data_IF_783407017560
#
_entry.id   IF_783407017560
#
_cell.length_a   1.000
_cell.length_b   1.000
_cell.length_c   1.000
_cell.angle_alpha   90.00
_cell.angle_beta   90.00
_cell.angle_gamma   90.00
#
_symmetry.space_group_name_H-M   'P 1'
#
loop_
_entity.id
_entity.type
_entity.pdbx_description
1 polymer ?
#
# COMPACT_ATOMS: atom_id res chain seq x y z
N UNK A 1 13.27 -19.27 -38.92
CA UNK A 1 13.15 -19.57 -38.01
C UNK A 1 13.16 -18.42 -36.73
N UNK A 2 13.15 -17.62 -36.68
CA UNK A 2 13.75 -16.46 -35.96
C UNK A 2 12.82 -15.49 -35.22
N UNK A 3 11.29 -15.85 -35.33
CA UNK A 3 10.36 -14.52 -35.10
C UNK A 3 9.96 -15.35 -33.84
N UNK A 4 9.78 -16.63 -32.94
CA UNK A 4 9.66 -16.85 -31.97
C UNK A 4 10.41 -16.54 -30.67
N UNK A 5 11.41 -16.12 -30.58
CA UNK A 5 12.73 -15.81 -29.80
C UNK A 5 12.28 -14.33 -29.24
N UNK A 6 12.04 -13.58 -29.98
CA UNK A 6 11.27 -11.99 -29.90
C UNK A 6 10.48 -11.73 -29.38
N UNK A 7 9.08 -12.79 -29.19
CA UNK A 7 7.85 -12.43 -28.89
C UNK A 7 8.21 -12.78 -27.14
N UNK A 8 8.91 -14.23 -27.25
CA UNK A 8 9.10 -14.63 -25.57
C UNK A 8 9.97 -13.76 -24.60
N UNK A 9 10.69 -12.76 -25.27
CA UNK A 9 11.95 -11.85 -24.30
C UNK A 9 11.21 -10.96 -24.12
N UNK A 10 10.00 -10.02 -25.68
CA UNK A 10 9.15 -9.15 -25.15
C UNK A 10 7.92 -9.65 -23.80
N UNK A 11 7.74 -10.68 -24.04
CA UNK A 11 6.70 -10.90 -22.42
C UNK A 11 7.54 -11.25 -21.46
N UNK A 12 8.20 -11.53 -21.43
CA UNK A 12 9.21 -11.52 -19.59
C UNK A 12 9.39 -10.81 -19.45
N UNK A 13 10.11 -9.58 -19.73
CA UNK A 13 10.29 -8.06 -19.90
C UNK A 13 8.93 -7.30 -19.10
N UNK A 14 8.14 -7.57 -19.79
CA UNK A 14 6.87 -6.54 -19.06
C UNK A 14 6.23 -7.63 -18.18
N UNK A 15 6.52 -8.80 -17.97
CA UNK A 15 5.83 -9.48 -16.58
C UNK A 15 6.76 -8.91 -15.39
N UNK A 16 8.23 -9.28 -15.80
CA UNK A 16 9.26 -8.42 -14.85
C UNK A 16 8.92 -6.80 -14.43
N UNK A 17 8.82 -5.94 -15.32
CA UNK A 17 8.27 -4.48 -15.31
C UNK A 17 6.98 -4.39 -13.86
N UNK A 18 5.98 -5.74 -14.30
CA UNK A 18 4.89 -5.35 -13.51
C UNK A 18 4.85 -5.98 -12.22
N UNK A 19 5.94 -7.04 -11.89
CA UNK A 19 6.38 -7.17 -10.82
C UNK A 19 7.32 -6.30 -9.91
N UNK A 20 7.75 -5.40 -10.13
CA UNK A 20 8.77 -4.22 -9.95
C UNK A 20 8.09 -3.16 -9.98
N UNK A 21 7.19 -3.01 -10.15
CA UNK A 21 6.29 -1.87 -10.11
C UNK A 21 5.21 -2.39 -8.80
N UNK A 22 5.16 -3.37 -8.57
CA UNK A 22 3.68 -3.62 -7.55
C UNK A 22 4.83 -3.53 -6.47
N UNK A 23 6.24 -4.05 -6.45
CA UNK A 23 7.16 -4.37 -5.77
C UNK A 23 7.69 -3.19 -4.76
N UNK A 24 7.94 -1.79 -5.75
CA UNK A 24 8.28 -0.86 -5.70
C UNK A 24 7.16 0.15 -4.65
N UNK A 25 5.64 0.17 -5.06
CA UNK A 25 4.50 0.52 -4.31
C UNK A 25 4.62 -0.40 -3.74
N UNK A 26 4.57 -1.37 -3.22
CA UNK A 26 4.85 -1.98 -1.92
C UNK A 26 5.39 -1.30 -0.41
N UNK A 27 6.93 -1.36 -1.75
CA UNK A 27 8.13 -0.95 -0.20
C UNK A 27 8.19 0.87 0.15
N UNK A 28 7.28 1.26 -1.23
CA UNK A 28 7.12 2.79 -0.56
C UNK A 28 6.02 2.79 0.51
N UNK A 29 5.18 2.42 0.57
CA UNK A 29 4.05 1.87 1.45
C UNK A 29 4.75 1.75 3.16
N UNK A 30 5.53 0.69 2.91
CA UNK A 30 6.32 0.32 4.17
C UNK A 30 7.67 1.17 4.59
N UNK A 31 8.20 1.53 3.73
CA UNK A 31 9.57 2.52 4.09
C UNK A 31 8.95 3.74 4.76
N UNK A 32 7.53 4.32 4.06
CA UNK A 32 7.13 5.89 4.43
C UNK A 32 5.99 5.45 6.16
N UNK A 33 5.61 4.37 6.17
CA UNK A 33 4.80 4.31 7.41
C UNK A 33 5.89 3.88 8.33
N UNK A 34 7.32 2.89 8.16
CA UNK A 34 7.84 2.34 9.21
C UNK A 34 8.86 4.04 9.21
N UNK A 35 8.69 4.80 8.52
CA UNK A 35 9.74 5.97 8.92
C UNK A 35 8.48 6.82 9.85
N UNK A 36 7.63 6.95 9.32
CA UNK A 36 6.63 7.94 10.12
C UNK A 36 6.09 7.32 11.32
N UNK A 37 5.86 6.26 11.54
CA UNK A 37 6.24 5.09 12.80
C UNK A 37 7.30 5.63 14.25
N UNK A 38 8.32 5.69 13.25
CA UNK A 38 9.70 6.18 13.96
C UNK A 38 9.83 7.65 14.41
N UNK A 39 9.48 8.37 13.33
CA UNK A 39 9.25 10.04 13.66
C UNK A 39 8.56 10.24 14.88
N UNK A 40 7.55 9.76 15.17
CA UNK A 40 6.17 10.07 15.66
C UNK A 40 6.33 9.57 17.15
N UNK A 41 7.11 8.39 17.08
CA UNK A 41 8.03 7.53 18.40
C UNK A 41 8.99 8.50 19.54
N UNK A 42 9.61 9.05 18.37
CA UNK A 42 10.84 9.78 18.42
C UNK A 42 10.64 11.52 18.87
N UNK A 43 9.70 11.96 18.66
CA UNK A 43 8.62 12.98 18.95
C UNK A 43 8.15 12.84 20.10
N UNK A 44 7.69 11.74 20.68
CA UNK A 44 6.85 11.16 22.13
C UNK A 44 5.66 11.30 21.99
N UNK A 45 5.04 11.67 20.67
CA UNK A 45 3.88 11.31 20.26
C UNK A 45 3.23 10.00 20.26
N UNK A 46 4.27 9.06 19.71
CA UNK A 46 3.96 7.58 19.99
C UNK A 46 4.42 7.01 21.56
N UNK A 47 3.78 5.65 22.03
CA UNK A 47 4.10 5.55 23.53
C UNK A 47 5.96 4.76 22.70
N UNK A 48 6.85 4.97 23.93
CA UNK A 48 7.81 4.03 23.51
C UNK A 48 7.97 3.03 23.85
N UNK A 49 8.66 1.96 22.73
CA UNK A 49 8.98 0.74 22.29
C UNK A 49 7.81 -0.17 22.57
N UNK A 50 7.25 -0.71 23.40
CA UNK A 50 6.48 -2.20 22.67
C UNK A 50 4.98 -2.08 23.66
N UNK A 51 4.79 -0.27 24.11
CA UNK A 51 3.49 -0.37 24.64
C UNK A 51 2.28 -0.43 23.73
N UNK A 52 1.36 -1.00 23.47
CA UNK A 52 -0.27 -0.94 23.30
C UNK A 52 -0.28 0.42 22.79
N UNK A 53 -0.58 0.97 21.75
CA UNK A 53 -1.02 2.50 21.27
C UNK A 53 -2.74 2.48 21.46
N UNK A 54 -3.11 2.04 22.45
CA UNK A 54 -4.50 2.67 23.42
C UNK A 54 -5.03 3.51 23.17
N UNK A 55 -4.63 4.52 22.37
CA UNK A 55 -4.91 5.95 22.89
C UNK A 55 -5.75 5.87 21.16
N UNK A 56 -6.90 6.36 20.96
CA UNK A 56 -7.94 6.44 19.43
C UNK A 56 -7.20 7.41 19.03
N UNK A 57 -6.89 8.71 19.37
CA UNK A 57 -6.10 9.61 18.98
C UNK A 57 -4.83 9.54 18.20
N UNK A 58 -3.81 8.86 18.69
CA UNK A 58 -2.71 7.82 17.88
C UNK A 58 -2.92 7.22 16.76
N UNK A 59 -4.19 5.84 16.74
CA UNK A 59 -4.68 5.19 15.97
C UNK A 59 -5.25 6.06 14.62
N UNK A 60 -5.84 7.18 14.79
CA UNK A 60 -6.08 8.35 14.06
C UNK A 60 -5.52 8.80 13.38
N UNK A 61 -4.20 9.22 14.27
CA UNK A 61 -2.90 9.86 13.04
C UNK A 61 -2.48 8.83 12.60
N UNK A 62 -2.29 7.60 13.08
CA UNK A 62 -1.70 6.51 12.33
C UNK A 62 -2.58 5.98 10.81
N UNK A 63 -3.66 5.87 11.31
CA UNK A 63 -4.62 5.94 10.50
C UNK A 63 -4.72 6.73 8.86
N UNK A 64 -4.64 8.12 9.25
CA UNK A 64 -4.63 9.27 8.58
C UNK A 64 -3.72 9.09 7.15
N UNK A 65 -2.18 8.99 7.94
CA UNK A 65 -0.51 9.12 6.63
C UNK A 65 -0.43 7.75 6.48
N UNK A 66 -1.00 6.60 6.64
CA UNK A 66 -1.33 5.31 6.35
C UNK A 66 -2.25 5.20 5.10
N UNK A 67 -3.31 6.08 5.18
CA UNK A 67 -4.27 6.26 3.71
C UNK A 67 -3.64 6.99 2.73
N UNK A 68 -2.44 8.24 3.18
CA UNK A 68 -1.77 8.62 2.04
C UNK A 68 -0.83 7.78 1.41
N UNK A 69 -0.15 7.24 2.36
CA UNK A 69 1.03 6.60 1.59
C UNK A 69 0.42 5.03 0.99
N UNK A 70 -0.80 4.52 1.65
CA UNK A 70 -1.14 3.41 0.72
C UNK A 70 -1.62 4.30 -0.80
N UNK A 71 -2.10 5.39 -0.68
CA UNK A 71 -2.74 5.82 -2.00
C UNK A 71 -1.04 6.50 -3.39
N UNK A 72 -0.20 6.84 -2.09
CA UNK A 72 0.77 7.24 -2.90
C UNK A 72 1.88 5.90 -3.45
N UNK A 73 1.83 4.73 -2.97
CA UNK A 73 2.61 3.44 -3.14
C UNK A 73 1.80 3.33 -4.48
N UNK A 74 0.05 3.07 -4.31
CA UNK A 74 -0.47 2.69 -5.20
C UNK A 74 -0.41 3.55 -6.91
N UNK A 75 -0.44 4.73 -6.41
CA UNK A 75 0.14 5.42 -6.91
C UNK A 75 1.55 5.32 -8.26
N UNK A 76 2.29 5.00 -6.99
CA UNK A 76 3.98 4.38 -7.16
C UNK A 76 4.17 3.08 -8.55
N UNK A 77 3.18 2.16 -8.12
CA UNK A 77 3.16 1.21 -8.62
C UNK A 77 2.00 1.40 -10.31
N UNK A 78 1.49 2.46 -9.92
CA UNK A 78 0.64 2.50 -11.14
C UNK A 78 1.17 2.98 -12.64
N UNK A 79 2.15 4.32 -11.71
CA UNK A 79 2.79 5.14 -12.53
C UNK A 79 4.03 4.30 -13.11
N UNK A 80 4.60 3.21 -12.46
CA UNK A 80 5.51 2.43 -13.10
C UNK A 80 5.92 1.12 -14.07
N UNK A 81 4.14 0.19 -13.67
CA UNK A 81 4.27 -0.25 -14.88
C UNK A 81 4.14 -0.09 -15.80
N UNK A 82 4.43 -1.18 -17.12
CA UNK A 82 4.15 -0.86 -18.44
C UNK A 82 2.47 -1.12 -19.23
N UNK A 83 1.60 -1.26 -19.00
CA UNK A 83 0.51 -1.64 -19.28
C UNK A 83 -0.55 -1.17 -17.77
N UNK A 84 -1.90 -1.04 -18.12
CA UNK A 84 -2.89 -1.20 -17.18
C UNK A 84 -2.66 -0.53 -15.95
N UNK A 85 -2.31 1.13 -15.66
CA UNK A 85 -2.38 1.52 -14.26
C UNK A 85 -2.90 1.12 -13.43
N UNK A 86 -4.25 1.08 -13.38
CA UNK A 86 -5.30 0.93 -12.60
C UNK A 86 -5.26 -0.37 -11.93
N UNK A 87 -4.98 -1.01 -12.99
CA UNK A 87 -4.95 -2.81 -12.80
C UNK A 87 -4.20 -2.97 -11.41
N UNK A 88 -2.81 -2.21 -11.72
CA UNK A 88 -2.17 -2.56 -10.94
C UNK A 88 -1.97 -1.89 -9.24
N UNK A 89 -2.71 -0.55 -9.92
CA UNK A 89 -3.06 -0.46 -8.11
C UNK A 89 -3.73 -0.68 -7.68
N UNK A 90 -4.94 -1.53 -8.06
CA UNK A 90 -5.93 -1.89 -7.54
C UNK A 90 -5.44 -3.56 -7.18
N UNK A 91 -4.73 -4.29 -7.44
CA UNK A 91 -3.97 -4.98 -7.32
C UNK A 91 -2.86 -5.32 -5.93
N UNK A 92 -2.24 -4.06 -6.20
CA UNK A 92 -1.41 -3.22 -4.77
C UNK A 92 -2.30 -3.53 -3.59
N UNK A 93 -3.67 -2.77 -4.26
CA UNK A 93 -5.26 -2.63 -2.97
C UNK A 93 -5.14 -3.99 -2.42
N UNK A 94 -5.45 -4.86 -3.39
CA UNK A 94 -6.18 -5.96 -3.17
C UNK A 94 -5.14 -6.71 -1.85
N UNK A 95 -3.74 -6.71 -2.60
CA UNK A 95 -2.43 -7.47 -1.67
C UNK A 95 -2.72 -7.15 -0.13
N UNK A 96 -2.68 -5.50 -0.03
CA UNK A 96 -2.82 -4.39 1.06
C UNK A 96 -3.92 -5.06 2.10
N UNK A 97 -5.04 -5.11 1.39
CA UNK A 97 -6.47 -5.71 1.87
C UNK A 97 -5.78 -7.25 2.50
N UNK A 98 -5.63 -8.00 1.95
CA UNK A 98 -5.87 -9.67 2.43
C UNK A 98 -4.53 -9.20 3.53
N UNK A 99 -3.72 -8.46 3.72
CA UNK A 99 -2.23 -8.54 4.65
C UNK A 99 -3.13 -7.67 5.62
N UNK A 100 -4.03 -6.62 5.57
CA UNK A 100 -4.64 -5.99 6.35
C UNK A 100 -5.63 -6.79 7.42
N UNK A 101 -6.32 -7.92 6.97
CA UNK A 101 -7.15 -8.60 7.12
C UNK A 101 -6.45 -9.79 8.03
N UNK A 102 -5.37 -10.14 7.42
CA UNK A 102 -4.63 -11.28 8.00
C UNK A 102 -4.26 -10.28 9.39
N UNK A 103 -3.76 -9.45 8.83
CA UNK A 103 -3.20 -8.69 10.34
C UNK A 103 -4.85 -8.46 11.34
N UNK A 104 -5.73 -8.10 11.38
CA UNK A 104 -7.13 -8.12 12.02
C UNK A 104 -6.99 -9.31 12.76
N UNK A 105 -7.11 -10.28 11.45
CA UNK A 105 -7.05 -11.67 12.54
C UNK A 105 -5.72 -12.23 13.91
N UNK A 106 -5.06 -12.06 13.24
CA UNK A 106 -3.85 -12.30 13.91
C UNK A 106 -3.77 -11.88 15.28
N UNK A 107 -4.15 -9.73 15.00
CA UNK A 107 -4.27 -9.04 16.31
C UNK A 107 -5.49 -9.61 17.16
N UNK A 108 -6.48 -9.95 17.21
CA UNK A 108 -7.92 -10.09 17.34
C UNK A 108 -8.24 -10.02 19.00
N UNK A 109 -7.31 -10.99 19.59
CA UNK A 109 -7.30 -11.31 20.75
C UNK A 109 -5.79 -10.96 21.68
N UNK A 110 -4.63 -10.08 21.07
CA UNK A 110 -3.65 -9.74 21.31
C UNK A 110 -3.67 -8.11 22.61
N UNK A 111 -4.97 -7.52 22.43
CA UNK A 111 -5.35 -6.28 23.16
C UNK A 111 -4.08 -5.39 22.95
N UNK A 112 -4.00 -5.28 21.47
CA UNK A 112 -2.82 -4.20 20.91
C UNK A 112 -3.78 -3.11 20.74
N UNK A 113 -4.48 -2.42 21.07
CA UNK A 113 -5.02 -1.34 20.97
C UNK A 113 -7.10 -1.87 20.58
N UNK A 114 -7.47 -0.18 19.87
CA UNK A 114 -8.82 -0.41 19.35
C UNK A 114 -8.73 -1.49 18.06
N UNK A 115 -9.91 -2.28 18.33
CA UNK A 115 -9.93 -3.15 16.97
C UNK A 115 -10.35 -2.61 16.12
N UNK A 116 -11.08 -1.72 15.74
CA UNK A 116 -11.62 -0.71 14.54
C UNK A 116 -10.77 0.11 13.61
N UNK A 117 -8.79 0.18 14.21
CA UNK A 117 -7.87 0.70 13.58
C UNK A 117 -7.64 -0.09 12.33
N UNK A 118 -7.71 -1.69 12.54
CA UNK A 118 -6.79 -2.86 12.01
C UNK A 118 -8.13 -3.01 10.83
N UNK A 119 -9.32 -2.74 11.26
CA UNK A 119 -10.59 -2.79 10.21
C UNK A 119 -10.61 -1.73 9.05
N UNK A 120 -10.07 -0.51 10.07
CA UNK A 120 -10.46 0.54 8.72
C UNK A 120 -9.23 0.63 7.82
N UNK A 121 -8.05 0.26 8.61
CA UNK A 121 -6.88 -0.11 7.50
C UNK A 121 -7.13 -1.61 6.19
N UNK A 122 -8.36 -2.24 6.56
CA UNK A 122 -8.69 -3.54 5.49
C UNK A 122 -10.01 -2.62 4.92
N UNK A 123 -10.58 -2.02 5.00
CA UNK A 123 -11.61 -1.12 4.54
C UNK A 123 -11.14 -0.51 3.60
N UNK A 124 -10.44 0.86 4.21
CA UNK A 124 -9.82 1.58 3.26
C UNK A 124 -8.46 1.32 2.11
N UNK A 125 -7.82 0.25 1.99
CA UNK A 125 -6.88 -0.21 1.49
C UNK A 125 -7.89 -0.04 -0.56
N UNK A 126 -8.78 -0.63 -0.41
CA UNK A 126 -9.12 -0.69 -2.23
C UNK A 126 -9.71 1.07 -2.15
N UNK A 127 -10.11 1.77 -1.30
CA UNK A 127 -10.33 3.02 -1.86
C UNK A 127 -9.08 3.98 -2.09
N UNK A 128 -7.72 3.65 -1.55
CA UNK A 128 -6.58 4.59 -1.67
C UNK A 128 -5.81 3.87 -2.71
N UNK A 129 -6.06 2.71 -2.73
CA UNK A 129 -5.53 2.12 -3.89
C UNK A 129 -6.05 2.79 -5.54
N UNK A 130 -7.04 2.74 -5.45
CA UNK A 130 -8.87 3.32 -6.74
C UNK A 130 -7.91 4.72 -6.94
N UNK A 131 -7.70 5.18 -5.46
CA UNK A 131 -6.85 7.02 -5.73
C UNK A 131 -5.90 7.19 -6.13
N UNK A 132 -5.00 6.09 -5.82
CA UNK A 132 -3.76 6.18 -6.52
C UNK A 132 -3.40 5.78 -7.59
N UNK A 133 -4.01 4.63 -8.18
CA UNK A 133 -4.61 4.56 -9.55
C UNK A 133 -5.20 5.51 -10.50
N UNK A 134 -6.37 6.47 -9.98
CA UNK A 134 -6.64 7.39 -10.87
C UNK A 134 -6.29 8.83 -10.76
N UNK A 135 -5.38 8.93 -9.59
CA UNK A 135 -3.96 10.09 -9.97
C UNK A 135 -3.20 9.88 -11.08
N UNK A 136 -2.86 8.70 -11.27
CA UNK A 136 -1.99 8.43 -12.62
C UNK A 136 -2.81 7.73 -14.19
N UNK A 137 -4.30 8.47 -14.07
CA UNK A 137 -4.63 8.53 -15.46
C UNK A 137 -4.60 9.49 -16.18
N UNK A 138 -4.07 9.66 -17.43
CA UNK A 138 -4.21 10.59 -17.95
C UNK A 138 -5.66 11.59 -17.88
N UNK A 139 -5.68 12.49 -17.79
CA UNK A 139 -7.03 13.23 -17.85
C UNK A 139 -7.29 13.13 -19.67
N UNK A 140 -7.73 12.59 -20.02
CA UNK A 140 -8.40 12.25 -21.07
C UNK A 140 -8.68 13.89 -21.56
N UNK A 141 -8.03 14.39 -22.83
CA UNK A 141 -7.91 15.79 -23.09
C UNK A 141 -9.75 16.04 -23.72
N UNK A 142 -10.12 17.24 -22.98
CA UNK A 142 -11.20 17.64 -23.14
C UNK A 142 -11.60 18.09 -24.52
#
# INVERSE_FOLDING_TARGET
MTVEVTDKSAGVRLRLQSVVALLAGFAAVAVLSLAADTVFQMLGVYPAGREPMNEAGDNALALSYRLVFGALGSYIAARLTPTRPMRHALILGAIGTVVAIAGVAATWNLDLGPRWYPIALAVTALPCAWIGGALHRPKAAA
#
